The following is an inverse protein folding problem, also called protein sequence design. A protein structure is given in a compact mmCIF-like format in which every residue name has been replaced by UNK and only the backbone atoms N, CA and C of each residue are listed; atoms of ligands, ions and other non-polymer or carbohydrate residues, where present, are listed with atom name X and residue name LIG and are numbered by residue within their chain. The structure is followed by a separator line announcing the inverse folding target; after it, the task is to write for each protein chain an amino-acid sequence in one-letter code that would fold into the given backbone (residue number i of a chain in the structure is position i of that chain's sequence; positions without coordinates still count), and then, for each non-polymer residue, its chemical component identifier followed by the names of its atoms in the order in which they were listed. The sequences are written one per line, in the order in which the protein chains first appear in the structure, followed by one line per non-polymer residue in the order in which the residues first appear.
data_IF_420871163546
#
_entry.id   IF_420871163546
#
_cell.length_a   1.000
_cell.length_b   1.000
_cell.length_c   1.000
_cell.angle_alpha   90.00
_cell.angle_beta   90.00
_cell.angle_gamma   90.00
#
_symmetry.space_group_name_H-M   'P 1'
#
loop_
_entity.id
_entity.type
_entity.pdbx_description
1 polymer ?
#
# COMPACT_ATOMS: atom_id res chain seq x y z
N UNK A 1 -0.34 -0.96 -30.39
CA UNK A 1 -1.17 -0.34 -29.86
C UNK A 1 -0.71 -1.57 -28.28
N UNK A 2 -1.27 -3.23 -28.60
CA UNK A 2 -1.22 -3.89 -27.58
C UNK A 2 0.32 -3.97 -27.18
N UNK A 3 1.43 -4.20 -28.21
CA UNK A 3 2.92 -4.22 -27.74
C UNK A 3 3.76 -2.67 -26.43
N UNK A 4 3.07 -1.74 -26.77
CA UNK A 4 3.25 -0.96 -25.85
C UNK A 4 2.77 -0.66 -24.48
N UNK A 5 1.56 -1.75 -24.36
CA UNK A 5 0.66 -1.35 -23.01
C UNK A 5 1.19 -2.63 -22.76
N UNK A 6 1.79 -3.43 -23.39
CA UNK A 6 2.62 -4.81 -22.46
C UNK A 6 4.01 -4.40 -21.80
N UNK A 7 4.82 -3.46 -22.93
CA UNK A 7 6.04 -2.92 -22.41
C UNK A 7 5.62 -2.15 -21.14
N UNK A 8 4.84 -1.10 -20.83
CA UNK A 8 4.50 -0.58 -19.94
C UNK A 8 4.01 -1.68 -18.93
N UNK A 9 3.45 -2.24 -18.76
CA UNK A 9 2.70 -3.42 -17.90
C UNK A 9 4.24 -4.03 -17.13
N UNK A 10 4.95 -4.67 -17.82
CA UNK A 10 6.18 -4.84 -17.65
C UNK A 10 7.14 -4.07 -16.70
N UNK A 11 7.46 -2.66 -17.19
CA UNK A 11 8.30 -1.90 -16.50
C UNK A 11 7.33 -1.55 -15.04
N UNK A 12 6.12 -1.25 -15.11
CA UNK A 12 5.21 -1.14 -14.19
C UNK A 12 6.00 -2.18 -12.98
N UNK A 13 5.70 -3.45 -13.48
CA UNK A 13 6.01 -5.03 -12.65
C UNK A 13 7.69 -5.19 -12.00
N UNK A 14 8.66 -4.67 -13.05
CA UNK A 14 10.02 -4.28 -12.75
C UNK A 14 10.05 -2.88 -11.51
N UNK A 15 9.55 -2.22 -11.20
CA UNK A 15 9.22 -0.82 -10.42
C UNK A 15 8.78 -1.41 -9.19
N UNK A 16 7.51 -2.33 -9.28
CA UNK A 16 6.91 -3.05 -7.77
C UNK A 16 8.29 -4.39 -7.53
N UNK A 17 8.66 -4.78 -8.27
CA UNK A 17 9.71 -5.54 -7.80
C UNK A 17 10.65 -5.17 -6.84
N UNK A 18 11.48 -3.69 -6.93
CA UNK A 18 12.52 -3.35 -6.80
C UNK A 18 12.22 -2.69 -5.16
N UNK A 19 10.60 -2.42 -5.28
CA UNK A 19 10.18 -1.49 -4.27
C UNK A 19 9.69 -2.67 -3.05
N UNK A 20 9.44 -4.12 -3.67
CA UNK A 20 9.33 -4.86 -3.02
C UNK A 20 10.60 -5.82 -2.29
N UNK A 21 11.71 -5.84 -2.96
CA UNK A 21 13.20 -6.37 -2.64
C UNK A 21 13.63 -4.82 -1.32
N UNK A 22 12.92 -3.36 -1.41
CA UNK A 22 13.61 -2.95 -0.56
C UNK A 22 12.78 -2.70 0.81
N UNK A 23 11.58 -3.69 0.84
CA UNK A 23 10.47 -3.70 1.80
C UNK A 23 11.18 -4.36 3.01
N UNK A 24 11.67 -6.06 2.30
CA UNK A 24 11.98 -7.08 2.79
C UNK A 24 13.54 -7.14 3.28
N UNK A 25 14.30 -6.31 2.32
CA UNK A 25 15.78 -5.86 3.11
C UNK A 25 15.56 -5.40 4.52
N UNK A 26 15.84 -5.91 5.60
CA UNK A 26 16.17 -5.56 7.26
C UNK A 26 17.15 -4.66 7.11
N UNK A 27 17.82 -5.11 6.60
CA UNK A 27 19.12 -3.71 6.36
C UNK A 27 18.86 -2.43 6.56
N UNK A 28 17.78 -2.42 5.47
CA UNK A 28 17.60 -0.88 5.41
C UNK A 28 16.61 0.02 6.51
N UNK A 29 17.19 1.11 6.57
CA UNK A 29 16.41 1.95 7.55
C UNK A 29 14.69 1.45 7.38
N UNK A 30 14.38 1.80 8.38
CA UNK A 30 12.49 1.43 8.74
C UNK A 30 11.76 2.49 7.61
N UNK A 31 12.49 3.72 7.97
CA UNK A 31 11.83 5.55 7.15
C UNK A 31 11.79 4.79 5.39
N UNK A 32 13.24 3.84 5.08
CA UNK A 32 13.53 3.49 3.54
C UNK A 32 12.18 2.31 3.51
N UNK A 33 12.13 1.70 3.90
CA UNK A 33 10.83 0.62 4.33
C UNK A 33 9.86 0.89 3.90
N UNK A 34 9.60 1.41 4.90
CA UNK A 34 7.78 2.06 4.73
C UNK A 34 7.43 3.09 3.83
N UNK A 35 8.07 4.33 3.48
CA UNK A 35 8.29 4.80 2.12
C UNK A 35 8.20 3.53 1.00
N UNK A 36 8.84 2.75 0.56
CA UNK A 36 8.99 1.68 -0.79
C UNK A 36 7.55 0.97 -0.47
N UNK A 37 6.98 0.84 1.00
CA UNK A 37 5.94 0.23 0.81
C UNK A 37 4.59 0.50 0.67
N UNK A 38 4.19 1.90 0.64
CA UNK A 38 3.42 3.12 0.27
C UNK A 38 3.43 2.86 -1.29
N UNK A 39 5.04 3.16 -2.15
CA UNK A 39 5.20 2.98 -3.40
C UNK A 39 4.31 1.91 -3.84
N UNK A 40 4.76 0.62 -3.67
CA UNK A 40 4.20 -0.90 -3.67
C UNK A 40 3.05 -0.74 -3.65
N UNK A 41 2.49 -0.32 -2.81
CA UNK A 41 0.66 -0.48 -2.80
C UNK A 41 -0.19 -0.51 -3.88
N UNK A 42 0.93 1.37 -4.12
CA UNK A 42 0.11 2.29 -5.39
C UNK A 42 0.16 1.72 -6.39
N UNK A 43 1.35 1.02 -6.67
CA UNK A 43 2.02 0.04 -7.91
C UNK A 43 0.92 -0.68 -8.20
N UNK A 44 0.55 -1.85 -6.44
CA UNK A 44 0.29 -2.84 -6.72
C UNK A 44 -1.29 -2.69 -7.20
N UNK A 45 -2.04 -1.82 -6.80
CA UNK A 45 -3.11 -1.07 -6.86
C UNK A 45 -3.40 -0.56 -8.65
N UNK A 46 -2.42 0.15 -8.93
CA UNK A 46 -2.45 0.41 -10.77
C UNK A 46 -2.36 -0.61 -11.31
N UNK A 47 -1.54 -1.88 -11.16
CA UNK A 47 -1.40 -2.95 -11.30
C UNK A 47 -2.44 -4.29 -11.59
N UNK A 48 -3.38 -3.94 -10.95
CA UNK A 48 -4.89 -4.86 -10.66
C UNK A 48 -4.07 -5.80 -9.51
N UNK A 49 -3.30 -5.59 -8.97
CA UNK A 49 -3.26 -6.71 -7.99
C UNK A 49 -3.69 -6.71 -6.60
N UNK A 50 -3.69 -5.71 -6.20
CA UNK A 50 -4.85 -5.19 -4.91
C UNK A 50 -5.84 -4.43 -5.08
N UNK A 51 -7.29 -5.05 -5.09
CA UNK A 51 -8.57 -4.39 -5.61
C UNK A 51 -8.92 -2.93 -4.56
N UNK A 52 -8.83 -1.54 -5.24
CA UNK A 52 -9.54 -1.03 -4.48
C UNK A 52 -11.11 -0.83 -4.55
N UNK A 53 -11.83 -0.94 -3.15
CA UNK A 53 -13.23 -0.74 -3.08
C UNK A 53 -13.49 0.62 -3.71
N UNK A 54 -14.86 0.57 -3.46
CA UNK A 54 -15.50 1.77 -4.20
C UNK A 54 -15.83 2.66 -2.86
N UNK A 55 -16.00 2.16 -1.66
CA UNK A 55 -16.39 2.59 -0.28
C UNK A 55 -15.09 2.59 0.78
N UNK A 56 -15.55 3.13 2.14
CA UNK A 56 -14.48 2.73 2.81
C UNK A 56 -14.47 1.18 3.34
N UNK A 57 -13.64 0.47 3.89
CA UNK A 57 -13.75 -0.64 4.70
C UNK A 57 -14.65 -0.62 5.65
N UNK A 58 -14.62 0.35 6.56
CA UNK A 58 -14.94 0.62 7.83
C UNK A 58 -16.89 1.26 7.58
N UNK A 59 -16.27 2.31 7.44
CA UNK A 59 -17.83 3.43 7.55
C UNK A 59 -18.86 3.50 6.39
N UNK A 60 -18.15 2.30 5.55
CA UNK A 60 -18.95 2.39 3.45
C UNK A 60 -19.58 3.60 3.22
N UNK A 61 -19.10 4.29 3.55
CA UNK A 61 -19.03 5.97 2.85
C UNK A 61 -18.48 5.80 1.59
N UNK A 62 -18.70 6.63 0.30
CA UNK A 62 -18.13 6.73 -0.63
C UNK A 62 -17.19 8.24 -0.87
N UNK A 63 -16.10 7.85 -0.88
CA UNK A 63 -15.25 9.22 -0.62
C UNK A 63 -13.89 8.38 -0.98
N UNK A 64 -12.99 9.62 -1.03
CA UNK A 64 -11.49 9.45 -1.19
C UNK A 64 -10.76 8.07 -0.39
N UNK A 65 -10.23 7.36 -0.78
CA UNK A 65 -9.70 6.12 0.27
C UNK A 65 -8.40 5.91 -0.34
N UNK A 66 -7.71 6.09 1.25
CA UNK A 66 -6.31 6.02 1.76
C UNK A 66 -6.02 4.50 1.91
N UNK A 67 -4.58 3.95 1.85
CA UNK A 67 -4.49 2.58 1.97
C UNK A 67 -3.74 2.44 3.22
N UNK A 68 -4.14 2.20 4.07
CA UNK A 68 -3.80 1.83 5.59
C UNK A 68 -2.89 0.65 5.43
N UNK A 69 -1.58 0.96 6.36
CA UNK A 69 -0.63 -0.40 6.56
C UNK A 69 -0.64 -0.34 7.81
N UNK A 70 -1.29 -1.89 7.98
CA UNK A 70 -1.61 -2.22 9.36
C UNK A 70 -0.24 -2.96 10.08
N UNK A 71 0.53 -3.29 8.94
CA UNK A 71 2.36 -3.88 9.17
C UNK A 71 2.79 -3.53 7.35
N UNK A 72 3.99 -2.28 7.97
CA UNK A 72 4.66 -2.21 6.60
C UNK A 72 5.64 -3.32 6.05
N UNK A 73 5.77 -4.43 6.70
CA UNK A 73 6.06 -5.43 6.26
C UNK A 73 5.42 -6.31 5.32
N UNK A 74 3.95 -5.96 4.98
CA UNK A 74 3.13 -6.50 4.29
C UNK A 74 2.67 -5.37 2.94
N UNK A 75 3.50 -4.94 2.26
CA UNK A 75 3.35 -4.04 1.27
C UNK A 75 2.56 -3.86 0.22
N UNK A 76 1.80 -5.18 0.07
CA UNK A 76 0.48 -5.38 -0.73
C UNK A 76 -0.95 -5.44 0.37
N UNK A 77 -0.40 -5.99 1.71
CA UNK A 77 -1.68 -5.68 2.40
C UNK A 77 -2.04 -4.83 3.00
N UNK A 78 -3.28 -4.12 2.24
CA UNK A 78 -3.63 -2.49 2.95
C UNK A 78 -4.77 -2.75 3.18
N UNK A 79 -5.44 -2.02 4.16
CA UNK A 79 -6.78 -1.68 4.47
C UNK A 79 -7.38 -0.25 3.61
N UNK A 80 -8.22 -0.22 2.60
CA UNK A 80 -8.95 1.18 2.30
C UNK A 80 -10.04 1.72 3.35
N UNK A 81 -9.32 2.99 3.60
CA UNK A 81 -10.36 3.79 4.73
C UNK A 81 -10.07 5.04 4.01
N UNK A 82 -11.40 5.53 4.76
CA UNK A 82 -11.71 7.11 4.19
C UNK A 82 -10.33 7.90 5.17
N UNK A 83 -10.28 9.02 4.99
CA UNK A 83 -9.27 9.93 5.99
C UNK A 83 -9.18 9.72 7.37
N UNK A 84 -10.74 10.32 7.92
CA UNK A 84 -11.36 9.99 9.01
C UNK A 84 -11.14 8.20 9.76
N UNK A 85 -11.48 7.62 8.87
CA UNK A 85 -11.57 6.10 9.77
C UNK A 85 -9.54 5.92 9.57
N UNK A 86 -8.99 6.39 8.62
CA UNK A 86 -7.32 6.16 8.58
C UNK A 86 -6.89 6.82 9.59
N UNK A 87 -7.30 8.17 10.40
CA UNK A 87 -6.36 8.98 11.50
C UNK A 87 -6.85 7.73 12.82
N UNK A 88 -8.26 6.91 12.97
CA UNK A 88 -8.52 6.69 13.75
C UNK A 88 -7.39 5.02 13.83
N UNK A 89 -7.58 4.33 12.62
CA UNK A 89 -6.57 3.66 12.77
C UNK A 89 -5.24 3.59 12.85
N UNK A 90 -4.50 4.77 12.36
CA UNK A 90 -3.25 5.17 12.76
C UNK A 90 -3.32 5.57 14.05
N UNK A 91 -4.38 6.11 15.12
CA UNK A 91 -4.26 6.08 16.53
C UNK A 91 -4.00 4.51 17.05
N UNK A 92 -5.40 3.72 16.95
CA UNK A 92 -5.21 1.92 17.05
C UNK A 92 -3.27 1.47 17.22
N UNK A 93 -2.64 1.53 16.18
CA UNK A 93 -1.63 1.45 15.78
C UNK A 93 -0.39 1.40 16.93
N UNK A 94 -0.74 2.70 17.47
CA UNK A 94 0.18 3.26 18.68
C UNK A 94 -0.39 2.70 20.00
N UNK A 95 -1.20 2.38 20.12
CA UNK A 95 -1.55 1.64 21.81
C UNK A 95 -1.21 0.21 21.80
N UNK A 96 -0.67 -0.21 21.00
CA UNK A 96 0.01 -1.64 20.74
C UNK A 96 1.41 -1.26 21.10
N UNK A 97 2.29 -0.66 21.38
CA UNK A 97 3.64 -0.44 21.98
C UNK A 97 3.87 0.21 22.71
N UNK A 98 2.64 0.32 24.25
CA UNK A 98 2.70 0.53 25.64
C UNK A 98 2.32 -0.53 26.08
N UNK A 99 2.24 -1.65 25.53
CA UNK A 99 2.22 -2.82 26.81
C UNK A 99 3.24 -3.65 26.96
#
# INVERSE_FOLDING_TARGET
MKKIRRKRQQALFSRLGRHLEICFDSFRPRRIRTRSARYAAALGESLGLIDRPKVCSWCRRRQRLQRHHWDYQEPLNVTFLCPDCHAIADGMVMAQAIA
#
